data_IF_591516312936
#
_entry.id   IF_591516312936
#
_cell.length_a   1.000
_cell.length_b   1.000
_cell.length_c   1.000
_cell.angle_alpha   90.00
_cell.angle_beta   90.00
_cell.angle_gamma   90.00
#
_symmetry.space_group_name_H-M   'P 1'
#
loop_
_entity.id
_entity.type
_entity.pdbx_description
1 polymer ?
#
# COMPACT_ATOMS: atom_id res chain seq x y z
N UNK A 1 2.08 -27.50 -4.24
CA UNK A 1 2.30 -25.91 -4.82
C UNK A 1 3.55 -25.29 -4.88
N UNK A 2 3.98 -24.94 -6.02
CA UNK A 2 5.23 -24.63 -6.33
C UNK A 2 4.73 -23.08 -6.95
N UNK A 3 5.17 -22.25 -6.31
CA UNK A 3 5.08 -20.69 -6.62
C UNK A 3 5.96 -20.56 -7.47
N UNK A 4 5.94 -20.97 -8.95
CA UNK A 4 6.74 -20.34 -10.03
C UNK A 4 6.51 -19.18 -10.49
N UNK A 5 6.23 -18.21 -9.54
CA UNK A 5 5.91 -16.34 -10.50
C UNK A 5 5.96 -15.43 -9.44
N UNK A 6 7.15 -15.30 -8.54
CA UNK A 6 7.62 -14.48 -7.88
C UNK A 6 8.12 -13.32 -7.99
N UNK A 7 8.34 -13.05 -9.92
CA UNK A 7 9.22 -11.84 -10.68
C UNK A 7 8.44 -10.10 -10.17
N UNK A 8 7.53 -10.58 -9.44
CA UNK A 8 7.10 -8.62 -9.77
C UNK A 8 6.52 -7.97 -7.97
N UNK A 9 6.55 -9.18 -7.24
CA UNK A 9 6.05 -8.61 -5.39
C UNK A 9 6.99 -8.81 -4.58
N UNK A 10 7.95 -7.35 -4.45
CA UNK A 10 8.70 -7.24 -3.18
C UNK A 10 8.33 -6.69 -1.67
N UNK A 11 6.85 -6.55 -2.29
CA UNK A 11 5.82 -6.23 -1.17
C UNK A 11 4.78 -7.12 -0.93
N UNK A 12 5.21 -8.36 0.15
CA UNK A 12 3.77 -9.16 0.48
C UNK A 12 3.27 -8.84 1.96
N UNK A 13 1.71 -8.46 2.21
CA UNK A 13 1.04 -8.19 2.98
C UNK A 13 0.45 -9.18 3.33
N UNK A 14 0.72 -9.69 4.84
CA UNK A 14 -0.71 -10.57 5.59
C UNK A 14 -1.48 -9.84 6.20
N UNK A 15 -2.69 -10.70 6.49
CA UNK A 15 -4.02 -10.22 7.54
C UNK A 15 -4.15 -11.34 8.07
N UNK A 16 -4.41 -11.03 9.61
CA UNK A 16 -4.75 -12.25 10.29
C UNK A 16 -5.59 -11.83 11.25
N UNK A 17 -6.45 -11.91 12.22
CA UNK A 17 -8.07 -11.80 13.46
C UNK A 17 -6.99 -11.73 14.03
N UNK A 18 -5.74 -12.47 15.31
CA UNK A 18 -5.31 -12.46 15.79
C UNK A 18 -3.65 -12.40 15.98
N UNK A 19 -3.08 -11.68 17.30
CA UNK A 19 -1.81 -11.70 16.94
C UNK A 19 -1.16 -12.90 16.65
N UNK A 20 -1.71 -13.83 17.17
CA UNK A 20 -0.79 -15.56 17.57
C UNK A 20 -0.94 -15.93 15.77
N UNK A 21 -2.08 -15.90 15.60
CA UNK A 21 -2.27 -16.17 13.49
C UNK A 21 -0.92 -15.29 13.07
N UNK A 22 -1.19 -13.84 13.79
CA UNK A 22 0.03 -13.55 12.59
C UNK A 22 1.51 -13.36 12.40
N UNK A 23 1.35 -13.77 14.12
CA UNK A 23 3.18 -14.62 14.41
C UNK A 23 3.43 -15.89 13.30
N UNK A 24 2.37 -17.17 13.75
CA UNK A 24 2.55 -17.68 12.46
C UNK A 24 2.81 -17.75 11.82
N UNK A 25 1.86 -17.06 10.76
CA UNK A 25 2.19 -16.73 9.47
C UNK A 25 2.56 -16.01 9.02
N UNK A 26 3.94 -15.47 10.04
CA UNK A 26 5.10 -14.36 9.68
C UNK A 26 6.12 -15.49 9.75
N UNK A 27 6.08 -16.07 10.89
CA UNK A 27 7.08 -17.16 10.73
C UNK A 27 6.95 -18.30 9.49
N UNK A 28 5.84 -18.52 8.66
CA UNK A 28 6.11 -19.69 8.11
C UNK A 28 6.27 -18.98 6.83
N UNK A 29 5.39 -17.78 6.46
CA UNK A 29 6.64 -17.06 5.05
C UNK A 29 7.99 -17.21 5.52
N UNK A 30 8.57 -16.72 6.70
CA UNK A 30 9.99 -16.27 6.73
C UNK A 30 10.95 -17.64 6.35
N UNK A 31 10.21 -18.96 7.25
CA UNK A 31 10.40 -20.06 6.67
C UNK A 31 10.41 -20.74 4.69
N UNK A 32 9.80 -20.49 4.66
CA UNK A 32 9.16 -20.91 3.43
C UNK A 32 9.56 -20.18 2.02
N UNK A 33 9.87 -18.68 2.21
CA UNK A 33 10.32 -17.95 1.15
C UNK A 33 11.76 -17.69 1.00
N UNK A 34 12.54 -18.74 2.18
CA UNK A 34 14.26 -18.36 1.94
C UNK A 34 15.09 -17.40 1.66
N UNK A 35 14.07 -16.38 1.70
CA UNK A 35 14.87 -14.88 1.13
C UNK A 35 15.28 -14.55 2.69
N UNK A 36 16.49 -13.50 2.50
CA UNK A 36 16.35 -12.57 3.66
C UNK A 36 15.00 -11.64 3.69
N UNK A 37 14.11 -12.10 4.74
CA UNK A 37 13.51 -10.72 4.99
C UNK A 37 13.76 -9.80 5.61
N UNK A 38 13.58 -8.41 4.43
CA UNK A 38 14.63 -7.39 5.15
C UNK A 38 13.54 -6.87 6.53
N UNK A 39 14.24 -7.12 7.57
CA UNK A 39 13.53 -6.73 9.06
C UNK A 39 12.98 -5.54 8.92
N UNK A 40 14.05 -4.56 7.98
CA UNK A 40 14.01 -3.07 8.70
C UNK A 40 12.79 -2.47 7.99
N UNK A 41 12.21 -3.21 7.00
CA UNK A 41 11.09 -2.92 5.98
C UNK A 41 9.77 -3.29 6.71
N UNK A 42 9.96 -4.38 7.09
CA UNK A 42 9.01 -5.22 8.11
C UNK A 42 8.27 -4.47 8.90
N UNK A 43 6.71 -4.30 9.11
CA UNK A 43 6.18 -3.18 9.52
C UNK A 43 4.76 -4.01 9.82
N UNK A 44 4.07 -4.04 10.90
CA UNK A 44 3.05 -4.27 11.91
C UNK A 44 1.93 -3.33 11.61
N UNK A 45 1.12 -3.45 10.98
CA UNK A 45 0.17 -2.34 11.06
C UNK A 45 -1.39 -2.73 12.31
N UNK A 46 -1.82 -2.41 13.14
CA UNK A 46 -2.56 -3.22 14.45
C UNK A 46 -3.70 -2.39 13.71
N UNK A 47 -4.81 -3.38 13.66
CA UNK A 47 -5.99 -3.06 13.12
C UNK A 47 -7.40 -3.01 14.20
N UNK A 48 -7.76 -1.82 14.21
CA UNK A 48 -8.81 -1.52 15.85
C UNK A 48 -8.46 -2.60 17.04
N UNK A 49 -7.19 -3.15 17.21
CA UNK A 49 -6.66 -3.28 18.20
C UNK A 49 -5.55 -2.74 18.64
N UNK A 50 -4.98 -2.77 19.59
CA UNK A 50 -3.53 -2.31 20.14
C UNK A 50 -2.91 -3.35 19.96
N UNK A 51 -1.88 -3.10 19.40
CA UNK A 51 -0.45 -4.68 19.09
C UNK A 51 -0.01 -5.02 21.12
N UNK A 52 -1.25 -6.08 21.18
CA UNK A 52 -0.45 -5.80 22.55
C UNK A 52 0.77 -6.64 23.18
N UNK A 53 0.81 -8.01 22.13
CA UNK A 53 2.20 -8.52 22.02
C UNK A 53 2.83 -8.43 20.45
N UNK A 54 4.53 -8.06 21.22
CA UNK A 54 5.18 -8.03 19.49
C UNK A 54 5.42 -8.85 18.33
N UNK A 55 5.08 -8.81 17.17
CA UNK A 55 5.53 -9.62 16.57
C UNK A 55 7.00 -9.38 16.27
N UNK A 56 7.66 -10.55 15.85
CA UNK A 56 9.06 -10.90 15.43
C UNK A 56 9.36 -11.69 14.47
N UNK A 57 10.53 -11.37 13.87
CA UNK A 57 11.60 -12.07 13.04
C UNK A 57 11.92 -11.74 13.18
N UNK A 58 12.88 -13.04 14.20
CA UNK A 58 14.12 -13.19 14.83
C UNK A 58 14.66 -11.66 15.93
N UNK A 59 14.15 -10.56 15.32
CA UNK A 59 14.32 -9.02 15.76
C UNK A 59 12.83 -8.82 15.89
N UNK A 60 12.55 -7.85 16.77
CA UNK A 60 10.91 -6.94 16.54
C UNK A 60 10.70 -5.88 15.81
N UNK A 61 8.83 -6.74 14.61
CA UNK A 61 9.23 -5.39 13.72
C UNK A 61 8.32 -4.22 14.38
N UNK A 62 8.36 -3.15 13.29
CA UNK A 62 7.76 -1.55 13.53
C UNK A 62 6.25 -1.90 13.61
N UNK A 63 5.91 -1.24 14.41
CA UNK A 63 4.40 -1.24 15.00
C UNK A 63 4.06 0.40 14.10
N UNK A 64 3.70 0.49 13.38
CA UNK A 64 3.23 1.57 12.38
C UNK A 64 1.70 2.07 12.51
N UNK A 65 1.50 2.95 12.01
CA UNK A 65 0.18 3.64 12.20
C UNK A 65 -0.79 3.76 10.67
N UNK A 66 0.51 3.67 9.44
CA UNK A 66 -0.11 3.45 8.51
C UNK A 66 0.54 2.46 7.50
N UNK A 67 0.36 1.95 6.60
CA UNK A 67 1.04 0.75 5.55
C UNK A 67 0.24 1.38 4.26
N UNK A 68 1.38 1.73 3.51
CA UNK A 68 1.33 1.79 1.87
C UNK A 68 1.64 0.66 1.11
N UNK A 69 0.54 -0.17 0.80
CA UNK A 69 0.52 -0.96 -0.31
C UNK A 69 0.09 -0.81 -1.50
N UNK A 70 0.85 -0.75 -2.52
CA UNK A 70 0.30 -0.40 -3.72
C UNK A 70 0.28 0.72 -4.27
N UNK A 71 0.62 1.38 -3.43
CA UNK A 71 0.35 2.82 -3.49
C UNK A 71 -1.30 3.21 -3.11
N UNK A 72 -1.85 2.26 -2.41
CA UNK A 72 -2.66 2.73 -1.24
C UNK A 72 -2.26 2.66 0.38
N UNK A 73 -3.07 3.68 0.48
CA UNK A 73 -2.61 4.23 2.14
C UNK A 73 -3.77 3.03 3.26
N UNK A 74 -3.14 2.77 4.04
CA UNK A 74 -4.75 2.28 4.95
C UNK A 74 -3.68 2.42 6.22
N UNK A 75 -4.61 3.14 7.04
CA UNK A 75 -4.57 3.72 8.97
C UNK A 75 -5.27 2.55 9.55
N UNK A 76 -4.50 2.38 10.85
CA UNK A 76 -4.91 1.72 11.87
C UNK A 76 -6.32 1.51 11.86
N UNK A 77 -7.11 2.63 11.32
CA UNK A 77 -8.59 2.45 11.46
C UNK A 77 -9.17 1.89 10.05
N UNK A 78 -8.26 1.20 9.47
CA UNK A 78 -8.58 0.68 8.18
C UNK A 78 -9.49 1.76 6.96
N UNK A 79 -9.11 3.14 7.38
CA UNK A 79 -9.77 4.27 6.54
C UNK A 79 -8.57 4.21 5.13
N UNK A 80 -9.48 4.02 3.85
CA UNK A 80 -8.25 4.71 3.02
C UNK A 80 -8.88 5.76 2.87
N UNK A 81 -9.72 6.96 3.38
CA UNK A 81 -9.95 8.28 3.04
C UNK A 81 -9.34 9.44 3.41
N UNK A 82 -7.69 9.04 3.96
CA UNK A 82 -6.70 9.77 3.98
C UNK A 82 -6.33 9.51 2.25
N UNK A 83 -6.02 8.30 2.09
CA UNK A 83 -5.39 7.91 0.37
C UNK A 83 -6.25 8.39 -0.56
N UNK A 84 -7.54 8.34 -0.45
CA UNK A 84 -8.61 8.42 -1.54
C UNK A 84 -8.45 10.40 -1.73
N UNK A 85 -8.61 11.12 -0.44
CA UNK A 85 -8.31 12.04 -0.37
C UNK A 85 -7.19 13.18 -0.72
N UNK A 86 -5.73 12.09 -0.56
CA UNK A 86 -4.91 12.53 -1.30
C UNK A 86 -4.66 12.09 -2.63
N UNK A 87 -5.22 11.13 -3.23
CA UNK A 87 -5.92 10.79 -4.96
C UNK A 87 -6.21 12.05 -5.17
N UNK A 88 -7.03 12.39 -4.31
CA UNK A 88 -8.12 13.32 -5.18
C UNK A 88 -7.42 14.81 -4.80
N UNK A 89 -6.77 15.05 -3.90
CA UNK A 89 -5.94 16.55 -4.25
C UNK A 89 -5.18 16.47 -5.49
N UNK A 90 -4.27 15.08 -5.56
CA UNK A 90 -2.99 15.35 -6.65
C UNK A 90 -4.16 15.65 -7.85
N UNK A 91 -5.29 14.63 -8.41
CA UNK A 91 -5.99 14.90 -9.67
C UNK A 91 -6.48 16.49 -9.53
N UNK A 92 -6.28 16.99 -8.62
CA UNK A 92 -7.00 18.39 -8.62
C UNK A 92 -6.34 19.28 -8.73
N UNK A 93 -4.88 19.18 -8.14
CA UNK A 93 -3.87 19.92 -8.76
C UNK A 93 -3.25 19.58 -10.22
N UNK A 94 -3.11 18.01 -11.20
CA UNK A 94 -2.85 18.10 -12.18
C UNK A 94 -3.55 18.80 -13.20
N UNK A 95 -5.21 18.58 -12.64
CA UNK A 95 -6.56 19.95 -13.16
C UNK A 95 -6.03 21.12 -14.07
N UNK A 96 -5.46 21.39 -12.42
CA UNK A 96 -5.12 23.38 -12.36
C UNK A 96 -4.13 22.97 -13.66
N UNK A 97 -2.76 22.94 -13.36
CA UNK A 97 -1.93 22.65 -14.21
C UNK A 97 -2.54 22.60 -15.27
N UNK A 98 -3.32 21.95 -15.98
CA UNK A 98 -3.65 21.89 -17.43
C UNK A 98 -4.51 22.91 -17.46
N UNK A 99 -4.75 23.87 -16.81
CA UNK A 99 -6.02 24.76 -17.28
C UNK A 99 -5.90 25.54 -18.17
N UNK A 100 -4.81 25.74 -18.70
CA UNK A 100 -4.12 26.45 -20.30
C UNK A 100 -5.02 25.73 -21.21
N UNK A 101 -4.54 24.26 -20.98
CA UNK A 101 -4.97 23.87 -22.02
C UNK A 101 -6.72 23.61 -22.11
N UNK A 102 -6.89 22.91 -21.13
CA UNK A 102 -8.65 23.09 -20.92
C UNK A 102 -9.32 24.25 -21.79
N UNK A 103 -8.80 25.47 -21.15
CA UNK A 103 -9.41 26.70 -21.89
C UNK A 103 -8.72 27.09 -23.58
N UNK A 104 -8.28 26.39 -23.97
CA UNK A 104 -7.65 26.38 -25.19
C UNK A 104 -8.50 26.00 -26.08
N UNK A 105 -9.13 26.98 -26.86
CA UNK A 105 -10.08 26.89 -28.14
C UNK A 105 -9.23 26.03 -29.52
N UNK A 106 -8.22 25.94 -29.91
CA UNK A 106 -7.15 25.20 -30.56
C UNK A 106 -7.34 23.85 -30.66
N UNK A 107 -7.79 23.22 -29.26
CA UNK A 107 -7.50 21.68 -29.30
C UNK A 107 -8.95 20.84 -29.22
N UNK A 108 -9.23 20.20 -30.13
CA UNK A 108 -10.68 19.83 -30.51
C UNK A 108 -11.22 19.26 -29.01
N UNK A 109 -12.13 19.04 -28.59
CA UNK A 109 -12.37 18.01 -27.60
C UNK A 109 -12.21 16.65 -27.15
N UNK A 110 -12.21 15.94 -28.91
CA UNK A 110 -11.72 14.52 -27.98
C UNK A 110 -10.08 14.52 -28.10
N UNK A 111 -9.90 15.64 -28.34
CA UNK A 111 -8.19 15.40 -28.08
C UNK A 111 -7.88 15.62 -26.59
N UNK A 112 -8.70 16.82 -26.38
CA UNK A 112 -8.57 16.56 -24.35
C UNK A 112 -9.09 15.92 -23.50
N UNK A 113 -10.00 15.03 -24.25
CA UNK A 113 -10.52 14.38 -23.52
C UNK A 113 -9.04 12.48 -23.38
N UNK A 114 -8.79 12.24 -24.82
CA UNK A 114 -7.83 11.40 -24.84
C UNK A 114 -6.78 11.77 -23.47
N UNK A 115 -6.08 13.25 -23.23
CA UNK A 115 -5.11 13.67 -22.44
C UNK A 115 -5.75 12.80 -21.09
N UNK A 116 -7.27 13.44 -20.70
CA UNK A 116 -7.45 12.98 -19.78
C UNK A 116 -7.71 11.99 -19.51
N UNK A 117 -7.67 10.17 -20.60
CA UNK A 117 -7.61 9.45 -20.33
C UNK A 117 -6.26 8.79 -20.02
N UNK A 118 -5.63 9.28 -20.43
CA UNK A 118 -3.94 8.64 -20.18
C UNK A 118 -2.89 8.84 -18.92
#
# INVERSE_FOLDING_TARGET
MQLDDLDFVDDLALLSQSQQQMQEKTTSVAAAVGLNIHKRKSKVLPYNTACTNRITIDEYLEDVKTFTNLGSIIDEHGGSDADVNARIGKARAAYLQLKNIWNTKQLPTNTKVRIFNT
#
